data_IF_238463266719
#
_entry.id   IF_238463266719
#
_cell.length_a   1.000
_cell.length_b   1.000
_cell.length_c   1.000
_cell.angle_alpha   90.00
_cell.angle_beta   90.00
_cell.angle_gamma   90.00
#
_symmetry.space_group_name_H-M   'P 1'
#
loop_
_entity.id
_entity.type
_entity.pdbx_description
1 polymer ?
#
# COMPACT_ATOMS: atom_id res chain seq x y z
N UNK A 1 48.18 44.10 24.35
CA UNK A 1 47.39 44.12 24.79
C UNK A 1 46.14 44.05 24.32
N UNK A 2 45.67 44.03 22.80
CA UNK A 2 44.92 44.25 21.98
C UNK A 2 44.23 42.63 21.32
N UNK A 3 45.73 41.86 21.39
CA UNK A 3 45.50 40.10 20.40
C UNK A 3 44.83 39.04 22.12
N UNK A 4 45.48 39.40 22.89
CA UNK A 4 45.17 38.92 24.55
C UNK A 4 43.50 38.79 24.38
N UNK A 5 43.31 39.90 24.09
CA UNK A 5 41.44 40.22 24.66
C UNK A 5 40.46 39.71 24.03
N UNK A 6 41.29 39.21 22.29
CA UNK A 6 40.10 38.74 20.80
C UNK A 6 40.46 37.06 21.48
N UNK A 7 41.58 36.59 22.28
CA UNK A 7 41.60 35.04 22.44
C UNK A 7 40.65 34.80 23.86
N UNK A 8 40.97 35.70 24.74
CA UNK A 8 39.77 35.52 25.66
C UNK A 8 38.17 35.54 25.52
N UNK A 9 38.11 36.34 24.43
CA UNK A 9 36.85 36.61 23.91
C UNK A 9 36.06 35.46 23.28
N UNK A 10 37.55 34.35 22.46
CA UNK A 10 36.99 33.55 21.77
C UNK A 10 36.87 32.41 21.88
N UNK A 11 37.31 32.16 23.63
CA UNK A 11 36.90 31.42 24.82
C UNK A 11 36.37 31.19 25.21
N UNK A 12 35.43 32.29 25.98
CA UNK A 12 34.59 32.72 26.52
C UNK A 12 33.15 32.34 25.68
N UNK A 13 33.24 32.64 24.33
CA UNK A 13 32.26 32.44 23.44
C UNK A 13 32.15 30.56 22.66
N UNK A 14 33.33 30.11 22.82
CA UNK A 14 33.33 28.70 23.15
C UNK A 14 32.94 27.98 23.68
N UNK A 15 33.01 28.40 25.10
CA UNK A 15 32.80 28.10 26.21
C UNK A 15 30.37 28.33 26.79
N UNK A 16 30.13 29.12 26.11
CA UNK A 16 29.26 29.36 26.07
C UNK A 16 28.39 28.90 25.11
N UNK A 17 28.87 28.35 24.27
CA UNK A 17 28.33 27.85 22.80
C UNK A 17 28.46 26.60 23.22
N UNK A 18 29.11 25.85 23.68
CA UNK A 18 29.37 24.11 24.62
C UNK A 18 28.39 23.93 25.67
N UNK A 19 28.48 25.16 26.35
CA UNK A 19 27.64 25.20 27.31
C UNK A 19 25.96 25.17 27.21
N UNK A 20 25.64 25.34 25.87
CA UNK A 20 24.15 25.53 25.40
C UNK A 20 23.98 23.82 24.61
N UNK A 21 25.12 23.84 24.06
CA UNK A 21 24.74 22.46 23.58
C UNK A 21 25.00 21.20 24.29
N UNK A 22 25.45 21.42 25.52
CA UNK A 22 25.38 20.09 26.73
C UNK A 22 24.23 20.24 27.35
N UNK A 23 23.33 21.74 27.31
CA UNK A 23 22.30 21.91 27.47
C UNK A 23 20.77 21.75 26.71
N UNK A 24 20.85 21.40 25.50
CA UNK A 24 20.36 21.10 24.85
C UNK A 24 20.74 19.75 23.98
N UNK A 25 21.85 19.18 24.60
CA UNK A 25 21.35 17.66 24.89
C UNK A 25 20.81 17.02 25.98
N UNK A 26 21.15 18.04 27.09
CA UNK A 26 20.49 16.88 28.21
C UNK A 26 18.91 17.59 28.36
N UNK A 27 18.08 18.37 27.63
CA UNK A 27 16.53 18.64 27.22
C UNK A 27 16.20 17.57 26.14
N UNK A 28 17.20 17.45 25.27
CA UNK A 28 16.52 16.04 24.32
C UNK A 28 16.34 14.87 25.39
N UNK A 29 17.72 14.97 25.63
CA UNK A 29 17.98 13.65 26.67
C UNK A 29 16.88 13.27 27.88
N UNK A 30 16.24 14.58 28.29
CA UNK A 30 15.65 14.55 29.58
C UNK A 30 14.18 14.20 29.05
N UNK A 31 14.17 15.32 27.80
CA UNK A 31 12.74 14.75 26.98
C UNK A 31 12.46 13.51 25.92
N UNK A 32 13.56 12.60 26.47
CA UNK A 32 13.70 11.11 25.41
C UNK A 32 13.25 10.38 27.00
N UNK A 33 13.81 11.02 28.45
CA UNK A 33 13.17 10.33 29.35
C UNK A 33 11.83 10.47 29.72
N UNK A 34 11.46 11.66 30.06
CA UNK A 34 9.95 12.21 30.29
C UNK A 34 9.02 11.55 29.17
N UNK A 35 9.05 11.36 27.64
CA UNK A 35 8.95 10.97 27.23
C UNK A 35 8.52 9.11 26.86
N UNK A 36 9.23 8.65 28.12
CA UNK A 36 9.04 7.03 28.01
C UNK A 36 8.24 6.91 29.48
N UNK A 37 7.91 7.72 30.19
CA UNK A 37 6.32 8.10 30.62
C UNK A 37 5.42 7.79 29.96
N UNK A 38 4.99 7.64 29.37
CA UNK A 38 4.13 7.22 28.76
C UNK A 38 2.81 6.63 29.78
N UNK A 39 1.65 7.43 30.03
CA UNK A 39 0.50 7.34 31.50
C UNK A 39 0.18 5.58 31.36
N UNK A 40 0.74 4.54 31.65
CA UNK A 40 0.14 3.34 32.01
C UNK A 40 -0.63 3.27 33.27
N UNK A 41 -2.08 3.27 32.71
CA UNK A 41 -2.99 3.31 33.77
C UNK A 41 -3.10 1.44 33.89
N UNK A 42 -3.04 0.50 35.18
CA UNK A 42 -3.07 -0.23 35.17
C UNK A 42 -4.42 -0.98 36.05
N UNK A 43 -5.14 -1.12 35.67
CA UNK A 43 -6.28 -2.05 36.17
C UNK A 43 -6.35 -3.55 36.33
N UNK A 44 -6.69 -3.98 37.08
CA UNK A 44 -7.76 -5.57 37.06
C UNK A 44 -8.44 -5.16 36.75
N UNK A 45 -9.05 -5.91 34.96
CA UNK A 45 -10.00 -6.19 34.61
C UNK A 45 -11.36 -6.25 35.48
N UNK A 46 -12.33 -5.22 35.15
CA UNK A 46 -13.16 -5.31 36.54
C UNK A 46 -14.69 -5.90 35.46
N UNK A 47 -14.38 -6.70 34.14
CA UNK A 47 -15.49 -7.72 33.64
C UNK A 47 -15.03 -8.89 32.71
N UNK A 48 -15.63 -9.92 32.65
CA UNK A 48 -15.02 -11.34 31.90
C UNK A 48 -15.17 -11.08 30.63
N UNK A 49 -13.84 -10.80 29.72
CA UNK A 49 -13.67 -10.32 28.95
C UNK A 49 -14.05 -11.04 27.70
N UNK A 50 -14.96 -11.85 28.34
CA UNK A 50 -15.64 -12.77 26.87
C UNK A 50 -17.13 -11.71 26.12
N UNK A 51 -17.32 -10.76 26.73
CA UNK A 51 -18.70 -9.82 26.12
C UNK A 51 -17.70 -8.87 24.69
N UNK A 52 -16.46 -8.55 24.73
CA UNK A 52 -15.78 -8.40 23.76
C UNK A 52 -15.91 -8.98 22.24
N UNK A 53 -16.81 -8.27 21.43
CA UNK A 53 -17.15 -8.78 19.99
C UNK A 53 -15.51 -8.02 19.38
N UNK A 54 -15.32 -9.54 18.37
CA UNK A 54 -13.90 -9.17 17.74
C UNK A 54 -13.78 -8.26 16.43
N UNK A 55 -13.60 -7.04 16.02
CA UNK A 55 -14.38 -6.95 14.86
C UNK A 55 -14.64 -7.76 13.85
N UNK A 56 -15.18 -8.02 12.99
CA UNK A 56 -15.51 -8.55 11.74
C UNK A 56 -15.13 -7.98 10.43
N UNK A 57 -15.38 -6.43 10.30
CA UNK A 57 -15.21 -5.53 9.22
C UNK A 57 -13.70 -5.37 9.02
N UNK A 58 -13.84 -5.05 7.71
CA UNK A 58 -12.39 -4.82 7.04
C UNK A 58 -12.06 -3.19 7.81
N UNK A 59 -13.30 -2.37 8.13
CA UNK A 59 -13.18 -0.67 8.45
C UNK A 59 -14.20 -0.37 10.10
N UNK A 60 -13.28 0.14 10.64
CA UNK A 60 -14.53 0.39 11.84
C UNK A 60 -14.07 1.72 12.49
N UNK A 61 -15.20 2.28 12.47
CA UNK A 61 -15.13 3.96 13.08
C UNK A 61 -14.63 3.90 14.85
N UNK A 62 -13.87 4.59 15.12
CA UNK A 62 -13.59 4.88 16.47
C UNK A 62 -14.68 5.90 17.25
N UNK A 63 -14.94 5.38 18.33
CA UNK A 63 -16.09 5.99 19.05
C UNK A 63 -15.99 7.49 19.48
N UNK A 64 -16.72 8.43 19.01
CA UNK A 64 -16.91 9.86 19.35
C UNK A 64 -15.56 10.40 18.95
N UNK A 65 -15.37 9.98 17.47
CA UNK A 65 -14.52 10.36 16.08
C UNK A 65 -14.78 10.20 14.98
N UNK A 66 -14.14 10.76 14.14
CA UNK A 66 -14.40 10.59 12.80
C UNK A 66 -12.80 9.62 12.23
N UNK A 67 -12.02 9.08 12.94
CA UNK A 67 -11.08 8.22 12.56
C UNK A 67 -11.93 6.57 12.40
N UNK A 68 -11.12 6.06 11.15
CA UNK A 68 -11.60 4.85 10.72
C UNK A 68 -9.97 4.11 10.69
N UNK A 69 -10.52 2.86 11.62
CA UNK A 69 -9.23 2.08 11.14
C UNK A 69 -9.27 0.70 10.76
N UNK A 70 -8.31 0.15 10.28
CA UNK A 70 -8.28 -0.71 9.43
C UNK A 70 -7.48 -1.92 9.48
N UNK A 71 -6.70 -1.91 9.89
CA UNK A 71 -5.79 -3.12 10.20
C UNK A 71 -4.30 -2.66 11.56
N UNK A 72 -3.89 -3.75 12.47
CA UNK A 72 -3.19 -3.65 13.56
C UNK A 72 -1.77 -4.25 13.00
N UNK A 73 -0.61 -4.33 12.94
CA UNK A 73 0.45 -4.46 13.17
C UNK A 73 1.62 -4.70 14.31
N UNK A 74 1.93 -5.51 14.97
CA UNK A 74 3.21 -5.50 15.80
C UNK A 74 4.34 -5.43 14.96
N UNK A 75 5.18 -3.98 14.83
CA UNK A 75 6.01 -4.08 13.29
C UNK A 75 7.41 -3.75 14.16
N UNK A 76 7.89 -5.06 14.10
CA UNK A 76 9.49 -5.52 15.15
C UNK A 76 10.44 -4.76 14.15
N UNK A 77 10.21 -4.28 13.11
CA UNK A 77 11.44 -4.12 12.30
C UNK A 77 12.30 -3.11 12.74
N UNK A 78 11.05 -1.86 13.91
CA UNK A 78 12.04 -0.82 14.12
C UNK A 78 12.50 -0.90 15.83
N UNK A 79 11.13 -1.44 16.55
CA UNK A 79 11.24 -1.77 17.91
C UNK A 79 10.31 -3.01 18.46
N UNK A 80 10.58 -3.61 19.06
CA UNK A 80 9.68 -5.01 19.88
C UNK A 80 8.47 -4.65 20.05
N UNK A 81 8.34 -3.54 20.71
CA UNK A 81 6.99 -3.31 21.00
C UNK A 81 5.80 -1.98 20.47
N UNK A 82 6.45 -1.78 19.51
CA UNK A 82 5.57 -0.74 18.69
C UNK A 82 4.68 -1.57 17.63
N UNK A 83 2.88 -1.31 17.96
CA UNK A 83 1.83 -1.64 16.97
C UNK A 83 1.67 -0.12 16.38
N UNK A 84 1.95 -0.57 15.11
CA UNK A 84 1.28 0.37 13.93
C UNK A 84 -0.16 -0.45 13.92
N UNK A 85 -1.18 0.93 13.96
CA UNK A 85 -2.68 0.78 13.47
C UNK A 85 -2.69 1.49 12.22
N UNK A 86 -2.73 0.66 10.96
CA UNK A 86 -3.62 1.51 10.01
C UNK A 86 -5.00 1.94 9.47
N UNK A 87 -5.17 3.51 9.50
CA UNK A 87 -5.69 4.15 9.94
C UNK A 87 -6.29 5.45 8.75
N UNK A 88 -7.72 5.73 9.15
CA UNK A 88 -7.90 7.12 7.93
C UNK A 88 -8.52 8.01 9.01
N UNK A 89 -7.80 9.14 8.69
CA UNK A 89 -7.96 10.60 9.85
C UNK A 89 -8.37 11.37 9.05
N UNK A 90 -9.58 12.56 9.53
CA UNK A 90 -9.98 13.84 9.23
C UNK A 90 -8.59 14.70 9.63
N UNK A 91 -7.87 15.08 8.51
CA UNK A 91 -6.76 15.78 8.55
C UNK A 91 -6.40 17.15 9.75
N UNK A 92 -7.68 18.07 9.74
CA UNK A 92 -7.85 19.39 10.57
C UNK A 92 -8.02 18.97 12.07
N UNK A 93 -8.80 17.53 12.45
CA UNK A 93 -9.13 17.40 13.36
C UNK A 93 -8.51 16.40 13.81
N UNK A 94 -7.50 15.63 14.53
CA UNK A 94 -6.67 14.87 15.23
C UNK A 94 -6.94 14.70 16.37
N UNK A 95 -7.76 14.38 17.11
CA UNK A 95 -8.11 13.89 18.84
C UNK A 95 -6.63 13.15 18.81
N UNK A 96 -6.35 12.94 20.39
CA UNK A 96 -5.93 12.65 20.69
C UNK A 96 -6.55 11.27 21.23
N UNK A 97 -5.67 10.24 20.70
CA UNK A 97 -5.93 8.55 20.68
C UNK A 97 -5.21 8.38 21.73
N UNK A 98 -5.55 6.84 22.70
CA UNK A 98 -5.21 6.05 22.98
C UNK A 98 -5.59 4.22 22.71
N UNK A 99 -4.47 3.59 22.79
CA UNK A 99 -4.16 1.89 22.50
C UNK A 99 -4.70 1.83 24.04
N UNK A 100 -5.75 0.90 23.94
CA UNK A 100 -5.89 -0.22 25.07
C UNK A 100 -5.33 -1.91 24.80
N UNK A 101 -4.82 -2.22 25.25
CA UNK A 101 -4.10 -3.62 25.30
C UNK A 101 -4.95 -4.31 26.91
N UNK A 102 -4.72 -5.35 26.30
CA UNK A 102 -5.60 -6.28 27.31
C UNK A 102 -5.12 -7.97 27.13
N UNK A 103 -5.24 -8.76 28.12
CA UNK A 103 -5.76 -9.91 28.18
C UNK A 103 -6.38 -10.24 28.90
N UNK A 104 -6.67 -11.76 29.65
CA UNK A 104 -7.49 -11.90 31.23
C UNK A 104 -7.39 -11.56 32.03
N UNK A 105 -5.68 -10.70 32.15
CA UNK A 105 -5.49 -10.34 33.85
C UNK A 105 -4.95 -9.21 33.72
N UNK A 106 -4.79 -8.80 32.41
CA UNK A 106 -4.42 -7.51 32.97
C UNK A 106 -5.08 -6.34 31.65
N UNK A 107 -5.32 -5.10 32.15
CA UNK A 107 -5.72 -3.91 30.96
C UNK A 107 -4.91 -2.85 31.10
N UNK A 108 -4.22 -2.57 29.83
CA UNK A 108 -3.23 -1.26 29.67
C UNK A 108 -3.62 0.04 28.73
N UNK A 109 -3.50 0.76 28.90
CA UNK A 109 -4.27 2.11 27.89
C UNK A 109 -2.81 2.76 27.77
N UNK A 110 -2.44 3.12 26.81
CA UNK A 110 -1.08 3.96 26.32
C UNK A 110 -1.34 5.17 25.48
N UNK A 111 -0.96 5.62 25.43
CA UNK A 111 -0.85 7.08 24.50
C UNK A 111 -0.77 6.45 23.51
N UNK A 112 -1.19 7.35 22.32
CA UNK A 112 -1.24 7.36 21.15
C UNK A 112 -0.22 7.97 20.00
N UNK A 113 0.34 7.80 18.99
CA UNK A 113 1.10 9.20 18.46
C UNK A 113 0.14 8.71 17.16
N UNK A 114 0.03 9.94 16.20
CA UNK A 114 -0.70 10.00 15.26
C UNK A 114 0.14 10.06 14.09
N UNK A 115 0.22 9.38 12.41
CA UNK A 115 1.35 9.87 12.01
C UNK A 115 0.45 10.00 10.38
N UNK A 116 0.20 11.10 10.19
CA UNK A 116 -0.85 11.22 8.49
C UNK A 116 0.43 11.15 7.59
N UNK A 117 0.30 10.35 6.73
CA UNK A 117 0.61 10.10 5.75
C UNK A 117 0.73 11.49 4.69
N UNK A 118 2.06 12.01 4.19
CA UNK A 118 2.17 13.10 3.55
C UNK A 118 1.22 12.72 1.89
N UNK A 119 1.06 12.13 1.65
CA UNK A 119 0.40 12.00 0.15
C UNK A 119 -0.96 11.59 0.30
N UNK A 120 -1.79 12.86 0.29
CA UNK A 120 -3.23 12.40 0.34
C UNK A 120 -3.83 13.14 -0.48
N UNK A 121 -3.31 14.09 -1.83
CA UNK A 121 -4.44 14.37 -2.89
C UNK A 121 -4.57 15.74 -2.58
N UNK A 122 -4.16 16.71 -1.48
CA UNK A 122 -4.97 17.64 -0.94
C UNK A 122 -6.73 17.42 -0.58
N UNK A 123 -6.93 15.94 -0.21
CA UNK A 123 -8.22 15.71 -0.04
C UNK A 123 -8.57 15.74 1.81
N UNK A 124 -9.56 16.27 2.65
CA UNK A 124 -9.94 16.20 3.92
C UNK A 124 -9.45 15.19 4.73
N UNK A 125 -9.46 14.01 4.19
CA UNK A 125 -9.22 12.69 5.07
C UNK A 125 -7.80 12.22 4.51
N UNK A 126 -7.05 11.35 5.07
CA UNK A 126 -5.78 10.71 4.59
C UNK A 126 -5.33 9.63 5.38
N UNK A 127 -5.13 8.91 4.64
CA UNK A 127 -4.22 8.02 5.58
C UNK A 127 -3.29 7.94 6.23
N UNK A 128 -3.22 7.17 7.87
CA UNK A 128 -2.21 7.84 9.15
C UNK A 128 -2.01 6.43 9.38
N UNK A 129 -0.98 6.40 10.04
CA UNK A 129 -0.72 5.42 11.30
C UNK A 129 -0.77 6.29 12.56
N UNK A 130 -1.68 5.27 13.89
CA UNK A 130 -1.90 5.29 14.87
C UNK A 130 -0.36 4.41 15.48
N UNK A 131 0.10 5.30 16.35
CA UNK A 131 1.48 4.40 17.03
C UNK A 131 1.19 3.79 18.11
N UNK A 132 1.66 3.03 18.86
CA UNK A 132 1.39 2.68 20.12
C UNK A 132 2.27 1.77 20.62
N UNK A 133 3.14 2.55 21.93
CA UNK A 133 4.29 1.22 22.21
C UNK A 133 3.12 0.47 23.32
N UNK A 134 3.46 -0.67 22.82
CA UNK A 134 2.97 -2.26 23.77
C UNK A 134 3.93 -2.59 25.04
N UNK A 135 3.01 -2.16 26.08
CA UNK A 135 3.44 -2.65 27.70
C UNK A 135 4.78 -3.49 27.35
N UNK A 136 5.82 -3.37 28.28
CA UNK A 136 6.93 -4.75 28.63
C UNK A 136 6.01 -5.47 29.18
N UNK A 137 5.15 -6.66 29.29
CA UNK A 137 5.29 -7.89 29.55
C UNK A 137 5.42 -8.90 28.76
N UNK A 138 5.11 -10.23 29.93
CA UNK A 138 5.87 -11.19 29.16
C UNK A 138 5.22 -12.15 27.97
N UNK A 139 3.96 -11.50 27.82
CA UNK A 139 2.78 -11.89 26.72
C UNK A 139 2.44 -10.71 25.96
N UNK A 140 2.48 -11.13 24.50
CA UNK A 140 1.87 -10.18 23.46
C UNK A 140 0.38 -10.34 23.92
N UNK A 141 0.01 -8.90 24.10
CA UNK A 141 -1.34 -9.08 23.37
C UNK A 141 -1.99 -9.21 22.43
N UNK A 142 -2.82 -9.99 22.39
CA UNK A 142 -3.41 -10.87 20.75
C UNK A 142 -3.86 -9.25 19.83
N UNK A 143 -4.64 -8.62 20.69
CA UNK A 143 -5.53 -7.39 20.06
C UNK A 143 -5.34 -5.89 20.54
N UNK A 144 -5.89 -4.90 19.91
CA UNK A 144 -5.76 -3.83 20.51
C UNK A 144 -6.91 -2.83 20.02
N UNK A 145 -7.42 -2.07 21.06
CA UNK A 145 -8.15 -1.61 21.03
C UNK A 145 -8.10 0.13 20.93
N UNK A 146 -8.85 0.88 20.39
CA UNK A 146 -8.37 2.40 20.02
C UNK A 146 -9.17 3.58 20.74
N UNK A 147 -9.25 4.48 21.83
CA UNK A 147 -10.33 5.08 21.99
C UNK A 147 -9.91 6.76 21.87
N UNK A 148 -10.64 7.29 22.01
CA UNK A 148 -10.32 9.37 22.15
C UNK A 148 -10.12 9.47 24.12
N UNK A 149 -10.37 8.59 24.71
CA UNK A 149 -10.37 8.91 26.18
C UNK A 149 -9.90 7.72 26.89
N UNK A 150 -9.36 8.24 27.69
CA UNK A 150 -8.83 6.90 28.89
C UNK A 150 -10.18 6.32 29.41
N UNK A 151 -9.94 5.00 29.33
CA UNK A 151 -11.24 4.21 30.30
C UNK A 151 -10.64 3.03 30.63
N UNK A 152 -11.21 2.94 31.62
CA UNK A 152 -10.86 2.05 32.73
C UNK A 152 -11.75 0.67 31.68
N UNK A 153 -11.84 0.13 31.09
CA UNK A 153 -13.01 -0.46 30.44
C UNK A 153 -12.31 -0.02 29.01
N UNK A 154 -12.16 -1.65 28.02
CA UNK A 154 -12.22 -1.87 26.85
C UNK A 154 -13.54 -1.29 25.71
N UNK A 155 -13.33 -0.22 25.10
CA UNK A 155 -14.45 0.90 24.55
C UNK A 155 -14.96 1.03 23.15
N UNK A 156 -13.56 0.82 22.63
CA UNK A 156 -13.36 0.94 20.82
C UNK A 156 -13.67 -0.45 20.02
N UNK A 157 -13.36 -0.46 19.26
CA UNK A 157 -13.23 -1.46 17.88
C UNK A 157 -12.15 -2.56 18.22
N UNK A 158 -12.35 -3.56 18.27
CA UNK A 158 -11.23 -4.58 18.78
C UNK A 158 -10.35 -5.32 17.66
N UNK A 159 -9.09 -5.03 17.40
CA UNK A 159 -8.62 -5.12 15.98
C UNK A 159 -7.30 -6.15 16.61
N UNK A 160 -7.42 -7.43 15.65
CA UNK A 160 -5.86 -8.24 16.03
C UNK A 160 -5.08 -7.97 15.81
N UNK A 161 -4.01 -7.71 16.49
CA UNK A 161 -2.54 -7.55 16.05
C UNK A 161 -2.06 -8.90 15.44
N UNK A 162 -1.33 -8.66 14.38
CA UNK A 162 -0.37 -9.31 13.13
C UNK A 162 1.15 -8.78 13.16
N UNK A 163 1.89 -9.95 13.48
CA UNK A 163 3.29 -9.58 13.75
C UNK A 163 4.40 -9.53 12.27
N UNK A 164 4.49 -8.50 12.36
CA UNK A 164 5.72 -8.29 10.85
C UNK A 164 7.19 -8.06 12.04
N UNK A 165 7.70 -8.81 10.50
CA UNK A 165 9.26 -8.52 11.65
C UNK A 165 10.10 -8.59 10.09
N UNK A 166 11.29 -8.14 9.93
CA UNK A 166 12.20 -7.77 9.11
C UNK A 166 13.12 -8.75 8.71
N UNK A 167 13.27 -9.48 9.38
CA UNK A 167 13.63 -10.91 9.18
C UNK A 167 13.61 -11.65 7.39
N UNK A 168 14.65 -11.93 6.96
CA UNK A 168 14.43 -12.49 5.74
C UNK A 168 14.22 -13.54 5.80
N UNK A 169 13.03 -14.20 5.04
CA UNK A 169 12.85 -15.85 5.67
C UNK A 169 14.08 -16.08 4.55
N UNK A 170 14.19 -17.49 5.19
CA UNK A 170 14.85 -18.23 4.28
C UNK A 170 14.33 -19.01 2.70
N UNK A 171 12.99 -19.19 2.95
CA UNK A 171 11.49 -19.20 1.94
C UNK A 171 11.00 -18.37 2.36
N UNK A 172 10.46 -18.14 1.81
CA UNK A 172 8.74 -17.24 1.37
C UNK A 172 7.37 -17.93 0.98
N UNK A 173 6.79 -18.28 1.25
CA UNK A 173 5.53 -18.53 1.05
C UNK A 173 5.11 -18.63 -0.52
N UNK A 174 5.18 -16.90 -0.91
CA UNK A 174 5.11 -16.89 -2.44
C UNK A 174 6.28 -15.61 -2.42
N UNK A 175 6.95 -16.19 -3.86
CA UNK A 175 7.69 -15.33 -4.10
C UNK A 175 6.97 -13.61 -4.99
N UNK A 176 6.10 -13.49 -5.48
CA UNK A 176 5.41 -12.71 -6.01
C UNK A 176 3.77 -12.57 -5.74
N UNK A 177 3.24 -11.37 -5.06
CA UNK A 177 2.24 -11.14 -4.97
C UNK A 177 1.92 -9.80 -5.58
N UNK A 178 0.06 -9.28 -6.03
CA UNK A 178 0.28 -8.17 -6.65
C UNK A 178 -1.21 -7.81 -5.92
N UNK A 179 -0.85 -6.66 -5.50
CA UNK A 179 -1.82 -5.63 -4.61
C UNK A 179 -2.40 -4.64 -5.77
N UNK A 180 -3.73 -4.88 -6.17
CA UNK A 180 -4.55 -4.14 -7.17
C UNK A 180 -5.05 -2.65 -6.38
N UNK A 181 -4.88 -1.62 -6.64
CA UNK A 181 -6.02 -0.29 -6.58
C UNK A 181 -7.36 -0.86 -5.89
N UNK A 182 -7.83 -0.07 -5.38
CA UNK A 182 -9.72 -0.20 -4.93
C UNK A 182 -10.40 -0.21 -6.17
N UNK A 183 -11.36 -1.79 -5.92
CA UNK A 183 -12.05 -1.83 -7.26
C UNK A 183 -13.69 -1.10 -6.85
N UNK A 184 -13.99 -0.06 -7.66
CA UNK A 184 -15.24 0.58 -7.46
C UNK A 184 -15.98 0.98 -8.86
N UNK A 185 -17.11 1.85 -8.17
CA UNK A 185 -17.74 2.28 -9.45
C UNK A 185 -18.51 1.43 -10.36
N UNK A 186 -19.04 0.13 -10.05
CA UNK A 186 -19.62 -0.96 -11.09
C UNK A 186 -18.86 -1.30 -11.95
N UNK A 187 -17.16 -1.22 -11.30
CA UNK A 187 -16.51 -1.84 -12.99
C UNK A 187 -16.98 -2.95 -13.45
N UNK A 188 -16.79 -2.70 -14.64
CA UNK A 188 -17.63 -3.84 -16.05
C UNK A 188 -16.33 -3.68 -16.87
N UNK A 189 -14.99 -3.98 -16.89
CA UNK A 189 -14.29 -4.27 -17.91
C UNK A 189 -13.78 -5.58 -17.42
N UNK A 190 -14.62 -6.60 -18.10
CA UNK A 190 -14.71 -8.17 -17.36
C UNK A 190 -13.67 -8.57 -18.54
N UNK A 191 -12.93 -8.37 -19.65
CA UNK A 191 -12.06 -9.15 -20.53
C UNK A 191 -10.43 -8.51 -20.11
N UNK A 192 -10.62 -7.50 -19.85
CA UNK A 192 -9.33 -6.85 -19.67
C UNK A 192 -8.75 -7.47 -17.97
N UNK A 193 -9.82 -7.33 -16.88
CA UNK A 193 -9.52 -8.07 -15.62
C UNK A 193 -8.90 -9.34 -15.62
N UNK A 194 -9.66 -10.51 -16.61
CA UNK A 194 -9.73 -11.54 -16.79
C UNK A 194 -8.19 -11.98 -17.61
N UNK A 195 -7.85 -11.03 -18.23
CA UNK A 195 -6.79 -11.00 -19.17
C UNK A 195 -5.46 -9.91 -18.19
N UNK A 196 -5.61 -9.53 -17.11
CA UNK A 196 -4.54 -8.87 -16.57
C UNK A 196 -4.33 -9.95 -15.26
N UNK A 197 -5.40 -10.62 -14.75
CA UNK A 197 -5.04 -12.07 -13.85
C UNK A 197 -4.24 -13.04 -14.34
N UNK A 198 -4.58 -13.39 -15.42
CA UNK A 198 -3.80 -14.42 -16.35
C UNK A 198 -2.71 -14.50 -16.66
N UNK A 199 -2.34 -12.53 -17.06
CA UNK A 199 -0.68 -12.17 -17.24
C UNK A 199 -0.16 -12.26 -15.79
N UNK A 200 -1.05 -11.58 -15.05
CA UNK A 200 -0.24 -11.65 -13.68
C UNK A 200 0.39 -14.02 -13.33
N UNK A 201 -0.43 -14.31 -13.22
CA UNK A 201 0.11 -15.82 -13.32
C UNK A 201 0.76 -16.64 -13.98
N UNK A 202 0.83 -15.88 -15.42
CA UNK A 202 1.76 -16.01 -16.42
C UNK A 202 3.02 -15.66 -15.69
N UNK A 203 3.62 -14.69 -15.70
CA UNK A 203 4.92 -14.07 -14.97
C UNK A 203 5.08 -13.84 -13.70
N UNK A 204 4.54 -15.16 -12.92
CA UNK A 204 4.93 -15.68 -11.79
C UNK A 204 4.09 -14.86 -10.19
N UNK A 205 3.08 -14.46 -10.61
CA UNK A 205 2.39 -14.21 -9.52
C UNK A 205 1.65 -15.43 -8.87
N UNK A 206 1.51 -15.78 -7.54
CA UNK A 206 1.06 -16.33 -6.14
C UNK A 206 -1.01 -16.09 -5.78
N UNK A 207 -0.13 -15.14 -5.49
CA UNK A 207 -1.20 -14.02 -4.83
C UNK A 207 -1.67 -13.02 -5.30
N UNK A 208 -3.01 -12.63 -5.70
CA UNK A 208 -3.58 -11.35 -5.70
C UNK A 208 -4.84 -10.91 -4.78
N UNK A 209 -4.59 -9.76 -4.55
CA UNK A 209 -5.28 -9.18 -3.11
C UNK A 209 -5.98 -7.76 -4.28
N UNK A 210 -7.14 -7.85 -3.82
CA UNK A 210 -8.59 -6.73 -4.60
C UNK A 210 -9.09 -6.63 -3.33
N UNK A 211 -9.45 -4.62 -3.03
CA UNK A 211 -10.02 -4.51 -2.36
C UNK A 211 -11.27 -3.92 -2.94
N UNK A 212 -12.64 -4.61 -2.62
CA UNK A 212 -13.58 -4.61 -3.49
C UNK A 212 -14.90 -3.31 -2.65
N UNK A 213 -15.21 -2.27 -2.78
CA UNK A 213 -16.58 -1.54 -2.69
C UNK A 213 -17.56 -1.93 -3.61
N UNK A 214 -17.50 -2.04 -4.89
CA UNK A 214 -18.48 -2.92 -5.89
C UNK A 214 -17.71 -3.15 -6.96
N UNK A 215 -18.71 -3.92 -7.94
CA UNK A 215 -18.16 -4.17 -9.29
C UNK A 215 -19.48 -4.88 -9.93
N UNK A 216 -19.78 -5.00 -11.31
CA UNK A 216 -20.92 -5.28 -12.02
C UNK A 216 -20.84 -7.05 -11.91
N UNK A 217 -22.66 -7.76 -12.10
CA UNK A 217 -22.74 -8.98 -12.06
C UNK A 217 -22.02 -9.95 -12.29
N UNK A 218 -21.41 -9.76 -13.65
CA UNK A 218 -20.16 -10.59 -14.64
C UNK A 218 -18.78 -10.36 -14.13
N UNK A 219 -18.55 -9.05 -13.47
CA UNK A 219 -17.34 -9.54 -13.04
C UNK A 219 -17.16 -9.97 -11.41
N UNK A 220 -18.47 -9.68 -10.76
CA UNK A 220 -18.39 -11.19 -9.62
C UNK A 220 -18.56 -12.43 -9.87
N UNK A 221 -19.30 -12.93 -10.71
CA UNK A 221 -18.67 -14.24 -11.30
C UNK A 221 -17.17 -14.41 -11.51
N UNK A 222 -16.65 -14.10 -12.28
CA UNK A 222 -15.46 -13.67 -12.29
C UNK A 222 -14.20 -14.00 -10.87
N UNK A 223 -14.79 -12.84 -9.87
CA UNK A 223 -13.97 -13.09 -8.66
C UNK A 223 -14.24 -14.08 -7.91
N UNK A 224 -15.57 -14.72 -7.92
CA UNK A 224 -16.06 -15.90 -7.15
C UNK A 224 -15.10 -17.46 -7.89
N UNK A 225 -14.59 -17.15 -8.87
CA UNK A 225 -13.93 -18.45 -9.69
C UNK A 225 -12.58 -18.55 -9.11
N UNK A 226 -12.22 -17.06 -9.05
CA UNK A 226 -10.90 -17.28 -8.65
C UNK A 226 -10.15 -16.91 -7.30
N UNK A 227 -11.61 -16.79 -6.38
CA UNK A 227 -11.68 -16.94 -5.02
C UNK A 227 -11.56 -18.48 -4.97
N UNK A 228 -12.35 -18.95 -5.07
CA UNK A 228 -12.53 -20.53 -5.24
C UNK A 228 -11.03 -21.54 -5.75
N UNK A 229 -10.76 -20.94 -6.75
CA UNK A 229 -9.38 -21.65 -6.91
C UNK A 229 -8.38 -21.06 -5.74
N UNK A 230 -8.37 -19.77 -5.03
CA UNK A 230 -7.77 -19.20 -4.36
C UNK A 230 -6.77 -18.60 -4.80
N UNK A 231 -6.47 -18.07 -6.08
CA UNK A 231 -5.46 -16.96 -7.02
C UNK A 231 -5.81 -15.75 -6.37
N UNK A 232 -7.09 -15.31 -6.34
CA UNK A 232 -7.67 -13.93 -5.96
C UNK A 232 -7.79 -14.08 -3.79
N UNK A 233 -7.37 -13.03 -3.13
CA UNK A 233 -8.20 -12.34 -1.97
C UNK A 233 -8.94 -11.43 -2.27
N UNK A 234 -10.52 -11.47 -1.90
CA UNK A 234 -10.99 -9.94 -1.93
C UNK A 234 -11.36 -9.63 -0.83
N UNK A 235 -11.08 -8.23 -0.61
CA UNK A 235 -11.29 -7.99 0.99
C UNK A 235 -12.18 -6.45 0.70
N UNK A 236 -13.45 -6.81 1.56
CA UNK A 236 -14.42 -6.08 1.61
C UNK A 236 -14.30 -4.68 2.12
N UNK A 237 -14.77 -3.71 1.16
CA UNK A 237 -13.88 -1.94 1.51
C UNK A 237 -15.11 -1.23 1.57
N UNK A 238 -15.80 -1.22 2.16
CA UNK A 238 -17.04 -0.53 2.20
C UNK A 238 -16.97 1.03 2.83
N UNK A 239 -15.89 1.57 2.16
CA UNK A 239 -15.29 3.14 2.81
C UNK A 239 -16.37 4.18 2.74
N UNK A 240 -17.32 4.08 1.09
CA UNK A 240 -18.33 4.61 0.97
C UNK A 240 -19.45 4.88 2.15
N UNK A 241 -20.03 4.00 2.74
CA UNK A 241 -20.50 4.00 3.90
C UNK A 241 -20.27 5.11 5.08
N UNK A 242 -18.92 5.54 5.14
CA UNK A 242 -18.53 5.98 6.37
C UNK A 242 -18.12 7.51 5.71
N UNK A 243 -17.74 7.73 4.48
CA UNK A 243 -17.23 8.63 3.80
C UNK A 243 -17.52 8.94 2.31
N UNK A 244 -17.79 10.59 2.29
CA UNK A 244 -17.81 10.89 1.06
C UNK A 244 -16.66 10.68 -0.16
N UNK A 245 -16.83 9.40 -1.00
CA UNK A 245 -15.44 9.33 -1.97
C UNK A 245 -15.43 9.80 -3.14
N UNK A 246 -14.14 10.55 -3.56
CA UNK A 246 -13.91 10.62 -4.83
C UNK A 246 -13.62 9.71 -6.35
N UNK A 247 -13.42 9.77 -7.14
CA UNK A 247 -13.32 9.25 -8.44
C UNK A 247 -11.97 9.71 -9.31
N UNK A 248 -11.98 11.24 -8.56
CA UNK A 248 -10.91 11.73 -9.13
C UNK A 248 -10.12 12.00 -8.43
N UNK A 249 -8.29 12.21 -8.83
CA UNK A 249 -7.36 12.65 -8.23
C UNK A 249 -7.33 14.21 -7.44
N UNK A 250 -8.33 14.85 -7.61
CA UNK A 250 -8.16 16.27 -7.02
C UNK A 250 -9.44 16.23 -6.65
N UNK A 251 -9.96 17.03 -5.47
CA UNK A 251 -11.32 17.60 -5.06
C UNK A 251 -11.68 18.76 -5.41
N UNK A 252 -10.99 19.32 -6.82
CA UNK A 252 -11.73 19.72 -7.49
C UNK A 252 -12.18 19.78 -8.66
N UNK A 253 -11.78 17.92 -9.04
CA UNK A 253 -12.65 17.44 -10.60
C UNK A 253 -13.69 16.50 -9.83
N UNK A 254 -13.26 16.16 -8.89
CA UNK A 254 -14.87 15.71 -7.99
C UNK A 254 -14.63 15.64 -6.59
N UNK A 255 -15.27 16.53 -6.41
CA UNK A 255 -15.29 16.48 -4.80
C UNK A 255 -15.45 15.23 -3.82
N UNK A 256 -15.35 15.34 -2.08
CA UNK A 256 -15.12 14.35 -1.55
C UNK A 256 -14.10 14.42 -0.50
N UNK A 257 -14.40 13.83 0.64
CA UNK A 257 -13.53 13.30 2.11
C UNK A 257 -12.26 12.67 1.58
N UNK A 258 -11.95 11.65 0.70
CA UNK A 258 -10.80 10.72 0.56
C UNK A 258 -11.13 10.27 -1.09
N UNK A 259 -9.08 10.66 -1.36
CA UNK A 259 -8.57 10.20 -2.60
C UNK A 259 -9.15 8.82 -3.07
N UNK A 260 -9.97 8.39 -4.39
CA UNK A 260 -9.89 7.11 -4.96
C UNK A 260 -10.33 6.40 -3.88
N UNK A 261 -11.58 6.30 -3.19
CA UNK A 261 -12.25 5.32 -2.28
C UNK A 261 -10.97 4.78 -1.42
N UNK A 262 -10.41 5.56 -0.72
CA UNK A 262 -9.15 5.30 -0.10
C UNK A 262 -7.78 4.44 -0.63
N UNK A 263 -7.66 4.46 -1.72
CA UNK A 263 -6.10 3.47 -2.28
C UNK A 263 -5.21 3.78 -1.63
N UNK A 264 -4.60 4.56 -1.21
CA UNK A 264 -3.23 4.73 -0.58
C UNK A 264 -3.54 4.31 0.94
N UNK A 265 -4.40 3.96 1.30
CA UNK A 265 -4.85 3.00 2.50
C UNK A 265 -4.75 1.56 2.42
N UNK A 266 -5.60 0.81 1.04
CA UNK A 266 -5.60 -0.06 0.87
C UNK A 266 -4.10 -0.20 0.30
N UNK A 267 -3.80 -0.19 -0.38
CA UNK A 267 -2.03 -0.52 -0.70
C UNK A 267 -1.21 -0.01 0.26
N UNK A 268 -1.34 0.56 1.38
CA UNK A 268 -1.02 0.24 2.94
C UNK A 268 -1.02 -0.79 3.28
N UNK A 269 -2.39 -1.11 3.51
CA UNK A 269 -2.80 -2.38 4.24
C UNK A 269 -2.39 -3.90 3.38
N UNK A 270 -1.98 -3.81 2.10
CA UNK A 270 -1.89 -4.76 1.33
C UNK A 270 -0.35 -5.00 0.99
N UNK A 271 0.44 -3.68 1.65
CA UNK A 271 1.72 -4.20 1.28
C UNK A 271 2.04 -5.38 2.97
N UNK A 272 1.37 -4.13 3.96
CA UNK A 272 1.85 -4.87 5.02
C UNK A 272 1.31 -6.10 5.38
N UNK A 273 -0.12 -6.78 5.16
CA UNK A 273 -0.26 -7.96 4.62
C UNK A 273 0.54 -9.23 4.18
N UNK A 274 1.34 -8.71 3.24
CA UNK A 274 2.40 -9.73 2.25
C UNK A 274 3.51 -9.47 3.16
N UNK A 275 3.59 -8.77 3.80
CA UNK A 275 5.25 -8.28 4.96
C UNK A 275 5.73 -10.35 4.70
N UNK A 276 5.02 -11.15 6.08
CA UNK A 276 5.43 -12.31 6.29
C UNK A 276 5.58 -13.51 5.00
N UNK A 277 4.82 -12.98 3.94
CA UNK A 277 4.25 -14.04 3.43
C UNK A 277 4.98 -13.89 1.72
N UNK A 278 4.94 -12.50 1.36
CA UNK A 278 5.83 -12.29 -0.05
C UNK A 278 7.10 -12.07 -0.15
N UNK A 279 7.82 -12.65 -0.94
CA UNK A 279 9.40 -11.89 -1.53
C UNK A 279 9.10 -10.70 -2.03
N UNK A 280 8.44 -10.59 -2.91
CA UNK A 280 8.32 -9.21 -3.83
C UNK A 280 6.67 -8.99 -3.92
N UNK A 281 6.05 -7.68 -3.72
CA UNK A 281 5.17 -7.09 -4.49
C UNK A 281 4.79 -6.07 -5.16
N UNK A 282 4.02 -6.36 -5.84
CA UNK A 282 3.61 -5.52 -7.11
C UNK A 282 2.09 -4.76 -6.65
N UNK A 283 2.77 -3.39 -7.30
CA UNK A 283 1.27 -2.06 -6.55
C UNK A 283 0.97 -1.90 -8.07
N UNK A 284 -0.24 -2.61 -8.34
CA UNK A 284 -0.61 -2.43 -10.02
C UNK A 284 -1.98 -1.71 -9.90
N UNK A 285 -2.48 -1.21 -10.96
CA UNK A 285 -3.51 -1.17 -10.91
C UNK A 285 -4.15 -2.08 -12.10
N UNK A 286 -5.31 -2.66 -11.97
CA UNK A 286 -5.69 -3.91 -13.14
C UNK A 286 -5.64 -3.36 -14.48
N UNK A 287 -6.15 -2.57 -14.95
CA UNK A 287 -5.34 -2.10 -16.03
C UNK A 287 -3.73 -1.71 -16.55
N UNK A 288 -2.79 -2.10 -15.56
CA UNK A 288 -1.44 -1.91 -15.74
C UNK A 288 -0.74 -3.72 -15.42
N UNK A 289 -0.02 -4.15 -16.66
CA UNK A 289 0.99 -5.23 -16.03
C UNK A 289 2.23 -4.74 -16.43
N UNK A 290 2.94 -5.13 -15.62
CA UNK A 290 4.72 -5.28 -15.34
C UNK A 290 5.23 -6.40 -16.07
N UNK A 291 5.67 -5.91 -17.71
CA UNK A 291 5.69 -6.83 -19.35
C UNK A 291 7.68 -6.87 -18.78
N UNK A 292 8.17 -8.11 -18.62
CA UNK A 292 9.66 -8.14 -18.80
C UNK A 292 10.20 -8.30 -20.74
N UNK A 293 11.24 -7.45 -20.94
CA UNK A 293 11.00 -7.32 -22.15
C UNK A 293 12.49 -8.23 -22.59
N UNK A 294 13.61 -8.37 -21.94
CA UNK A 294 14.97 -9.09 -21.82
C UNK A 294 14.89 -10.69 -21.39
N UNK A 295 13.85 -10.49 -20.11
CA UNK A 295 13.34 -11.81 -19.44
C UNK A 295 11.95 -12.69 -19.62
N UNK A 296 12.09 -13.96 -19.25
CA UNK A 296 10.62 -14.70 -19.86
C UNK A 296 9.32 -14.39 -18.35
N UNK A 297 9.98 -14.01 -17.09
CA UNK A 297 8.93 -13.79 -15.75
C UNK A 297 9.60 -12.87 -15.34
N UNK A 298 8.62 -12.57 -14.33
CA UNK A 298 9.39 -12.01 -13.33
C UNK A 298 10.38 -12.36 -11.99
N UNK A 299 10.02 -13.95 -11.93
CA UNK A 299 11.58 -14.54 -11.24
C UNK A 299 13.03 -14.44 -11.76
N UNK A 300 12.97 -14.67 -13.47
CA UNK A 300 14.22 -14.63 -14.26
C UNK A 300 14.93 -12.53 -14.28
N UNK A 301 13.79 -12.01 -14.11
CA UNK A 301 13.70 -10.27 -14.22
C UNK A 301 14.61 -9.76 -12.70
N UNK A 302 13.89 -10.66 -11.74
CA UNK A 302 14.36 -10.08 -10.30
C UNK A 302 15.50 -10.73 -9.89
N UNK A 303 15.77 -11.79 -10.05
CA UNK A 303 17.04 -12.36 -9.93
C UNK A 303 18.22 -11.79 -10.38
N UNK A 304 17.92 -11.72 -11.57
CA UNK A 304 19.53 -10.67 -12.30
C UNK A 304 19.53 -9.15 -11.74
N UNK A 305 18.13 -8.58 -11.64
CA UNK A 305 18.12 -6.94 -10.77
C UNK A 305 19.21 -7.31 -9.73
N UNK A 306 18.14 -8.08 -8.68
CA UNK A 306 18.72 -8.27 -7.19
C UNK A 306 19.83 -8.67 -7.54
N UNK A 307 20.59 -9.16 -7.61
CA UNK A 307 21.88 -10.08 -7.72
C UNK A 307 22.85 -8.75 -8.65
N UNK A 308 22.39 -8.23 -9.31
CA UNK A 308 23.12 -6.74 -9.86
C UNK A 308 23.66 -5.39 -8.99
N UNK A 309 22.36 -5.47 -8.49
CA UNK A 309 21.70 -4.20 -7.23
C UNK A 309 21.65 -4.55 -5.97
N UNK A 310 23.18 -5.48 -5.36
CA UNK A 310 22.91 -5.43 -3.82
C UNK A 310 22.14 -4.44 -2.75
N UNK A 311 21.11 -4.32 -2.15
CA UNK A 311 20.64 -3.14 -1.33
C UNK A 311 19.29 -2.70 -1.93
N UNK A 312 18.86 -2.91 -2.82
CA UNK A 312 17.64 -2.33 -4.04
C UNK A 312 16.70 -3.35 -3.56
N UNK A 313 15.53 -2.49 -2.69
CA UNK A 313 14.05 -3.01 -2.06
C UNK A 313 13.22 -2.33 -2.97
N UNK A 314 13.43 -1.56 -4.00
CA UNK A 314 12.11 -0.88 -4.36
C UNK A 314 12.70 -0.35 -6.22
N UNK A 315 11.63 -1.36 -7.31
CA UNK A 315 12.08 -1.22 -8.50
C UNK A 315 10.80 -0.22 -8.73
N UNK A 316 11.40 0.84 -9.64
CA UNK A 316 10.13 1.53 -10.47
C UNK A 316 10.60 1.10 -11.54
N UNK A 317 8.66 1.09 -12.36
CA UNK A 317 8.74 0.50 -13.93
C UNK A 317 8.14 1.69 -14.41
N UNK A 318 8.90 2.00 -15.29
CA UNK A 318 8.36 3.25 -15.97
C UNK A 318 6.96 2.76 -16.93
N UNK A 319 5.90 3.80 -16.51
CA UNK A 319 4.52 3.66 -17.69
C UNK A 319 4.86 3.74 -18.90
N UNK A 320 4.84 2.67 -19.67
CA UNK A 320 3.88 2.76 -21.00
C UNK A 320 2.48 2.63 -21.45
N UNK A 321 2.05 4.08 -21.73
CA UNK A 321 0.27 3.89 -22.18
C UNK A 321 0.28 3.30 -23.46
N UNK A 322 -0.81 2.32 -23.75
CA UNK A 322 -0.88 1.58 -24.83
C UNK A 322 -2.35 2.44 -25.06
N UNK A 323 -2.98 2.70 -26.55
CA UNK A 323 -4.00 3.38 -26.60
C UNK A 323 -5.30 2.60 -27.06
N UNK A 324 -6.19 2.34 -26.35
CA UNK A 324 -7.38 1.31 -26.40
C UNK A 324 -8.18 2.37 -28.04
N UNK A 325 -8.47 3.58 -28.38
CA UNK A 325 -8.30 3.99 -29.93
C UNK A 325 -7.82 3.63 -30.63
N UNK A 326 -6.95 2.93 -30.81
CA UNK A 326 -6.02 2.86 -31.91
C UNK A 326 -6.02 0.89 -31.54
N UNK A 327 -6.00 0.14 -33.11
CA UNK A 327 -5.89 -1.08 -32.89
C UNK A 327 -5.02 -1.36 -33.61
N UNK A 328 -4.12 -2.23 -33.07
CA UNK A 328 -2.60 -2.26 -34.03
C UNK A 328 -2.62 -4.20 -34.47
N UNK A 329 -3.57 -4.93 -34.19
CA UNK A 329 -3.37 -6.25 -34.80
C UNK A 329 -4.18 -6.41 -36.23
N UNK A 330 -3.90 -7.63 -37.04
CA UNK A 330 -4.12 -7.37 -38.29
C UNK A 330 -5.19 -8.26 -38.33
N UNK A 331 -6.47 -8.76 -37.21
CA UNK A 331 -7.28 -9.10 -36.94
C UNK A 331 -7.25 -10.70 -36.05
N UNK A 332 -6.05 -11.29 -36.31
CA UNK A 332 -5.48 -12.30 -35.48
C UNK A 332 -6.27 -12.15 -34.05
N UNK A 333 -6.42 -11.26 -33.68
CA UNK A 333 -7.26 -11.15 -32.07
C UNK A 333 -7.86 -10.35 -31.95
N UNK A 334 -9.04 -10.47 -32.62
CA UNK A 334 -10.43 -10.51 -32.70
C UNK A 334 -11.38 -11.47 -32.44
N UNK A 335 -10.84 -11.88 -30.99
CA UNK A 335 -11.31 -12.69 -29.68
C UNK A 335 -12.12 -12.00 -29.09
N UNK A 336 -13.34 -12.94 -27.80
CA UNK A 336 -14.06 -12.43 -26.75
C UNK A 336 -14.41 -11.43 -27.26
N UNK A 337 -15.60 -11.22 -28.66
CA UNK A 337 -15.93 -9.28 -28.87
C UNK A 337 -17.35 -9.52 -27.90
N UNK A 338 -18.03 -10.71 -27.73
CA UNK A 338 -19.23 -10.70 -26.67
C UNK A 338 -18.91 -10.52 -25.19
N UNK A 339 -17.52 -10.63 -24.99
CA UNK A 339 -17.35 -10.52 -23.57
C UNK A 339 -16.82 -8.33 -23.37
N UNK A 340 -17.38 -8.12 -22.23
CA UNK A 340 -17.66 -6.77 -21.76
C UNK A 340 -15.90 -6.53 -21.14
N UNK A 341 -15.38 -5.25 -22.26
CA UNK A 341 -14.01 -5.03 -21.64
C UNK A 341 -13.00 -4.70 -23.25
N UNK A 342 -11.89 -4.27 -22.75
CA UNK A 342 -10.85 -4.44 -23.83
C UNK A 342 -9.94 -5.56 -24.15
N UNK A 343 -9.65 -5.98 -25.03
CA UNK A 343 -8.75 -6.74 -25.02
C UNK A 343 -6.80 -6.19 -25.65
N UNK A 344 -6.28 -6.23 -24.41
CA UNK A 344 -5.22 -5.94 -24.68
C UNK A 344 -3.99 -6.66 -25.87
N UNK A 345 -4.70 -7.58 -26.22
CA UNK A 345 -3.48 -8.20 -26.99
C UNK A 345 -3.71 -7.17 -28.29
N UNK A 346 -5.17 -6.57 -28.92
CA UNK A 346 -5.27 -5.68 -29.88
C UNK A 346 -4.33 -4.31 -29.64
N UNK A 347 -4.03 -3.85 -28.58
CA UNK A 347 -3.66 -2.75 -28.50
C UNK A 347 -2.15 -2.89 -28.31
N UNK A 348 -1.24 -2.62 -29.11
CA UNK A 348 0.19 -2.44 -29.31
C UNK A 348 1.08 -1.32 -30.07
N UNK A 349 -0.12 -0.02 -29.39
CA UNK A 349 0.58 1.17 -30.00
C UNK A 349 0.56 1.83 -28.86
N UNK A 350 2.04 2.51 -28.46
CA UNK A 350 2.08 2.66 -27.15
C UNK A 350 2.48 4.29 -27.51
N UNK A 351 2.34 5.10 -26.45
CA UNK A 351 3.26 6.60 -26.78
C UNK A 351 4.12 6.38 -25.99
N UNK A 352 5.22 7.32 -27.07
CA UNK A 352 6.46 8.11 -26.81
C UNK A 352 6.62 8.16 -25.31
N UNK A 353 8.03 8.10 -25.26
CA UNK A 353 8.60 8.39 -23.50
C UNK A 353 8.13 9.94 -23.39
N UNK A 354 7.15 9.99 -22.16
CA UNK A 354 7.08 11.87 -21.98
C UNK A 354 7.95 12.28 -20.83
N UNK A 355 8.94 13.00 -21.03
CA UNK A 355 9.56 13.62 -20.43
C UNK A 355 8.78 14.79 -19.18
N UNK A 356 9.12 14.11 -18.08
CA UNK A 356 8.40 14.85 -17.07
C UNK A 356 6.80 14.60 -16.82
N UNK A 357 6.48 13.07 -16.88
CA UNK A 357 5.59 12.88 -16.90
C UNK A 357 5.44 12.90 -15.34
N UNK A 358 4.02 13.43 -14.67
CA UNK A 358 4.01 13.34 -13.14
C UNK A 358 3.96 12.06 -12.80
N UNK A 359 4.36 11.05 -12.01
CA UNK A 359 4.08 9.62 -11.48
C UNK A 359 3.90 8.86 -12.07
N UNK A 360 4.60 8.78 -13.60
CA UNK A 360 4.44 7.77 -14.89
C UNK A 360 4.72 6.34 -14.26
N UNK A 361 4.60 6.20 -13.30
CA UNK A 361 5.40 4.60 -12.75
C UNK A 361 4.27 3.69 -11.58
N UNK A 362 4.75 2.61 -11.69
CA UNK A 362 4.12 1.70 -10.95
C UNK A 362 5.64 0.87 -10.12
N UNK A 363 5.26 0.20 -8.84
CA UNK A 363 6.37 -0.11 -8.39
C UNK A 363 6.32 -1.58 -8.00
N UNK A 364 7.61 -2.40 -8.03
CA UNK A 364 7.69 -3.41 -7.42
C UNK A 364 8.66 -3.29 -6.28
N UNK A 365 7.96 -4.33 -4.79
CA UNK A 365 8.46 -3.75 -3.57
C UNK A 365 9.18 -5.21 -2.99
N UNK A 366 9.99 -5.10 -2.32
CA UNK A 366 9.81 -6.01 -1.08
C UNK A 366 9.57 -5.18 0.06
N UNK A 367 7.99 -5.71 0.40
CA UNK A 367 6.85 -5.19 1.22
C UNK A 367 7.60 -4.67 2.92
N UNK A 368 8.47 -5.95 3.06
CA UNK A 368 9.33 -5.59 4.49
C UNK A 368 9.84 -3.84 4.38
N UNK A 369 10.79 -3.87 3.28
CA UNK A 369 10.91 -2.40 3.32
C UNK A 369 10.53 -1.75 3.35
N UNK A 370 9.22 -1.68 3.37
CA UNK A 370 7.98 -0.40 2.76
C UNK A 370 7.36 0.04 4.18
N UNK A 371 7.79 1.38 4.51
CA UNK A 371 7.28 1.58 5.72
C UNK A 371 6.01 2.39 5.98
N UNK A 372 5.75 3.50 4.27
CA UNK A 372 4.75 3.75 3.84
C UNK A 372 4.27 4.19 2.41
N UNK A 373 3.72 3.80 1.60
CA UNK A 373 3.44 3.99 0.06
C UNK A 373 2.52 4.99 -0.05
N UNK A 374 2.14 5.54 -1.70
CA UNK A 374 1.31 6.03 -2.13
C UNK A 374 0.93 5.22 -3.72
N UNK A 375 0.51 5.69 -4.11
CA UNK A 375 -0.26 5.14 -5.64
C UNK A 375 0.82 4.55 -6.62
N UNK A 376 1.91 5.91 -6.84
CA UNK A 376 2.83 5.67 -7.92
C UNK A 376 4.39 5.71 -7.34
N UNK A 377 4.32 5.49 -6.29
CA UNK A 377 5.56 5.64 -5.04
C UNK A 377 5.56 5.10 -3.83
N UNK A 378 7.14 4.84 -3.03
CA UNK A 378 7.07 4.43 -2.09
C UNK A 378 7.33 5.93 -1.31
N UNK A 379 6.90 6.21 -0.72
CA UNK A 379 7.38 7.86 0.34
C UNK A 379 8.16 7.29 1.15
N UNK A 380 8.65 6.08 1.71
CA UNK A 380 9.16 5.84 3.11
C UNK A 380 9.62 4.76 3.20
N UNK A 381 10.69 3.79 2.87
CA UNK A 381 11.18 2.47 2.97
C UNK A 381 12.62 3.05 3.60
N UNK A 382 13.20 1.53 3.92
CA UNK A 382 14.64 0.99 4.41
C UNK A 382 15.14 0.82 2.56
N UNK A 383 16.64 0.71 3.08
CA UNK A 383 17.45 0.37 1.47
C UNK A 383 17.23 1.36 0.02
N UNK A 384 18.06 0.91 -0.72
CA UNK A 384 17.96 1.38 -1.98
C UNK A 384 16.63 1.74 -3.25
N UNK A 385 16.54 2.28 -4.18
CA UNK A 385 15.67 2.35 -4.73
C UNK A 385 16.37 2.27 -6.30
N UNK A 386 15.59 1.70 -7.12
CA UNK A 386 16.27 1.87 -8.83
C UNK A 386 15.26 2.18 -9.42
N UNK A 387 15.45 2.75 -10.92
CA UNK A 387 14.58 2.70 -11.75
C UNK A 387 14.94 1.60 -13.23
N UNK A 388 14.10 0.57 -12.85
CA UNK A 388 14.54 -0.52 -14.43
C UNK A 388 14.38 -0.30 -15.30
N UNK A 389 15.50 0.09 -16.19
CA UNK A 389 15.87 0.74 -17.39
C UNK A 389 14.60 0.12 -18.22
N UNK A 390 14.11 0.86 -19.18
CA UNK A 390 12.75 0.45 -20.29
C UNK A 390 13.04 -0.26 -20.73
N UNK A 391 14.86 -0.95 -21.76
CA UNK A 391 14.87 -1.76 -22.22
C UNK A 391 14.99 -3.20 -21.42
N UNK A 392 14.73 -3.33 -20.01
CA UNK A 392 14.55 -4.68 -18.97
C UNK A 392 12.62 -4.69 -18.92
N UNK A 393 12.67 -3.86 -18.43
CA UNK A 393 10.68 -4.16 -18.21
C UNK A 393 9.88 -2.61 -18.67
N UNK A 394 8.94 -2.93 -18.98
CA UNK A 394 7.76 -1.81 -19.12
C UNK A 394 6.95 -1.96 -18.43
N UNK A 395 5.88 -0.79 -18.20
CA UNK A 395 4.23 -1.53 -17.58
C UNK A 395 3.70 -0.80 -18.95
N UNK A 396 3.24 -1.76 -19.24
CA UNK A 396 1.89 -2.26 -20.15
C UNK A 396 0.64 -1.70 -19.63
N UNK A 397 0.23 -0.20 -19.93
CA UNK A 397 -0.79 0.96 -19.54
C UNK A 397 -1.78 0.49 -20.42
N UNK A 398 -3.08 -0.48 -20.73
CA UNK A 398 -3.75 -0.33 -21.70
C UNK A 398 -4.84 0.67 -21.31
N UNK A 399 -5.10 1.91 -21.78
CA UNK A 399 -6.15 2.78 -21.35
C UNK A 399 -6.98 3.79 -22.43
N UNK A 400 -7.34 4.56 -22.37
CA UNK A 400 -7.91 5.71 -23.09
C UNK A 400 -6.50 7.02 -23.14
N UNK A 401 -6.84 7.61 -24.58
CA UNK A 401 -5.68 8.48 -24.54
C UNK A 401 -5.54 9.14 -23.36
N UNK A 402 -4.50 9.82 -22.94
CA UNK A 402 -4.02 10.24 -21.32
C UNK A 402 -3.39 11.84 -22.08
N UNK A 403 -3.20 11.88 -23.57
CA UNK A 403 -2.27 13.26 -23.58
C UNK A 403 -3.11 13.44 -24.95
N UNK A 404 -3.68 14.20 -24.95
CA UNK A 404 -4.46 14.52 -26.49
C UNK A 404 -3.56 15.20 -27.59
N UNK A 405 -2.61 15.63 -26.84
CA UNK A 405 -1.41 16.15 -27.92
C UNK A 405 -0.43 15.00 -28.94
N UNK A 406 -0.63 13.66 -28.20
CA UNK A 406 0.21 12.86 -28.96
C UNK A 406 -0.75 12.06 -30.11
N UNK A 407 -0.18 12.66 -31.78
CA UNK A 407 -0.69 11.86 -32.60
C UNK A 407 -0.77 10.30 -33.04
N UNK A 408 -1.60 10.24 -33.66
CA UNK A 408 -1.34 8.14 -33.75
C UNK A 408 -0.41 8.00 -34.67
N UNK A 409 0.28 8.60 -35.67
CA UNK A 409 1.53 8.74 -36.18
C UNK A 409 2.86 8.83 -35.55
N UNK A 410 2.58 9.10 -34.27
CA UNK A 410 3.87 9.52 -33.44
C UNK A 410 3.63 8.02 -32.29
N UNK A 411 3.18 7.31 -32.65
CA UNK A 411 2.89 6.01 -31.75
C UNK A 411 4.01 5.17 -32.01
N UNK A 412 4.06 4.29 -31.01
CA UNK A 412 5.37 3.37 -31.09
C UNK A 412 4.63 2.10 -31.46
N UNK A 413 5.00 1.21 -32.31
CA UNK A 413 4.32 0.00 -32.39
C UNK A 413 5.17 -0.71 -31.34
N UNK A 414 4.63 -1.51 -30.22
CA UNK A 414 5.34 -2.49 -29.19
C UNK A 414 4.94 -3.89 -28.71
N UNK A 415 4.74 -4.74 -30.11
CA UNK A 415 4.34 -6.09 -29.64
C UNK A 415 4.92 -7.12 -28.47
N UNK A 416 5.71 -6.39 -27.59
CA UNK A 416 6.07 -7.58 -26.78
C UNK A 416 5.30 -8.01 -25.95
N UNK A 417 4.26 -7.75 -25.30
CA UNK A 417 2.82 -8.38 -24.94
C UNK A 417 2.68 -9.40 -25.33
N UNK A 418 2.71 -9.93 -27.06
CA UNK A 418 2.46 -11.04 -27.73
C UNK A 418 3.52 -11.73 -27.21
N UNK A 419 4.53 -12.28 -26.47
CA UNK A 419 5.03 -13.18 -26.33
C UNK A 419 4.34 -14.35 -25.67
N UNK A 420 3.43 -13.88 -24.66
CA UNK A 420 2.66 -14.51 -23.92
C UNK A 420 1.07 -14.77 -24.95
N UNK A 421 0.88 -14.52 -25.77
CA UNK A 421 -0.43 -14.53 -26.55
C UNK A 421 -0.79 -15.87 -26.52
N UNK A 422 0.20 -16.81 -27.08
CA UNK A 422 -0.61 -18.44 -26.82
C UNK A 422 -1.35 -18.52 -25.40
N UNK A 423 -0.55 -18.47 -24.22
CA UNK A 423 -0.85 -19.08 -23.17
C UNK A 423 -1.75 -18.14 -22.59
N UNK A 424 -1.95 -16.59 -22.96
CA UNK A 424 -3.04 -16.16 -22.42
C UNK A 424 -4.17 -16.00 -23.01
N UNK A 425 -4.40 -16.48 -24.40
CA UNK A 425 -5.33 -16.87 -25.09
C UNK A 425 -6.16 -18.33 -24.75
N UNK A 426 -5.04 -19.28 -24.07
CA UNK A 426 -5.81 -20.71 -23.84
C UNK A 426 -6.24 -20.32 -22.29
N UNK A 427 -5.91 -19.12 -21.06
CA UNK A 427 -6.36 -19.92 -19.86
C UNK A 427 -7.54 -18.54 -19.85
N UNK A 428 -7.52 -17.64 -20.71
CA UNK A 428 -8.67 -16.65 -20.96
C UNK A 428 -10.03 -17.57 -21.64
N UNK A 429 -9.83 -18.58 -22.35
CA UNK A 429 -10.86 -19.03 -22.98
C UNK A 429 -11.39 -19.73 -21.89
N UNK A 430 -10.08 -20.60 -21.30
CA UNK A 430 -10.76 -21.66 -19.90
C UNK A 430 -11.65 -20.79 -19.21
N UNK A 431 -10.96 -19.54 -18.15
CA UNK A 431 -12.21 -18.76 -17.71
C UNK A 431 -13.44 -18.56 -18.01
N UNK A 432 -13.01 -17.80 -18.87
CA UNK A 432 -14.81 -17.60 -19.11
C UNK A 432 -15.25 -18.27 -19.66
N UNK A 433 -15.11 -19.70 -19.78
CA UNK A 433 -15.47 -21.29 -20.12
C UNK A 433 -15.94 -21.26 -18.75
N UNK A 434 -15.45 -21.19 -17.70
CA UNK A 434 -15.86 -21.64 -16.38
C UNK A 434 -16.74 -21.06 -15.46
N UNK A 435 -16.30 -19.71 -15.84
CA UNK A 435 -17.18 -18.95 -15.28
C UNK A 435 -17.88 -18.17 -15.50
N UNK A 436 -18.07 -17.79 -16.72
CA UNK A 436 -19.31 -17.01 -17.25
C UNK A 436 -20.37 -18.04 -18.23
#
# INVERSE_FOLDING_TARGET
>A
MYTENRRNMRIFMFKILTGCAIAVLFVLIAKMYLFDRAAILWEKPSADLRDISVTTGTISRVRNSTALLVSAYLDKRFSSRTVRIIAIVKRSQVPQFYCQFYNSSWLATVRAKVLIHPDHFSFPYGTAFIMCQMPNMAQVAPYVSVTTTMSPKPAGPLLRIRPVHRDRLLTYPRQFSVCISTLYGNYSNVLQFVQSLEMYRILGAQKVFVYKSDCSPILQRVLDYYVAEGFIEVIAWDIQHYLSVSRSWLPSLDPGDLHYYGQVTTLNDCVYRNMPESRYVLLNDIDEVVVPILHRDWAEMMNTLSSAHLGVEIFWIENSVFRTSVTGDTGEFNLWSQVPGVNILQHVHREPYRRFAFNACKVIVNPRAVVWTSVHKVLWHVGSSMWVPSCVARLHHCRKDDDMKVREKDLIRDTTIWKYSSSLIKNVNHVLKEAL
#
